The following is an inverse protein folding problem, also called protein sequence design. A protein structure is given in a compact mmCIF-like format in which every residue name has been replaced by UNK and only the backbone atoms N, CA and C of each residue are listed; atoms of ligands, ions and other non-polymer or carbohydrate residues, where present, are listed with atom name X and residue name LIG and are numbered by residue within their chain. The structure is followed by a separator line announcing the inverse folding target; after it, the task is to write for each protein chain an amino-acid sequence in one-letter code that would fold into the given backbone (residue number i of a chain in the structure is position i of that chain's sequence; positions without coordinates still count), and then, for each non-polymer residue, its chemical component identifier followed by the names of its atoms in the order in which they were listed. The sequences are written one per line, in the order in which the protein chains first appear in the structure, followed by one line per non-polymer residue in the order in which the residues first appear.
data_IF_446107589026
#
_entry.id   IF_446107589026
#
_cell.length_a   1.000
_cell.length_b   1.000
_cell.length_c   1.000
_cell.angle_alpha   90.00
_cell.angle_beta   90.00
_cell.angle_gamma   90.00
#
_symmetry.space_group_name_H-M   'P 1'
#
loop_
_entity.id
_entity.type
_entity.pdbx_description
1 polymer ?
#
# COMPACT_ATOMS: atom_id res chain seq x y z
N UNK A 1 -0.43 -33.18 15.58
CA UNK A 1 1.31 -32.58 14.47
C UNK A 1 0.42 -31.27 14.45
N UNK A 2 -0.13 -29.99 14.98
CA UNK A 2 -0.51 -28.93 14.07
C UNK A 2 0.12 -27.69 12.87
N UNK A 3 1.23 -27.86 12.76
CA UNK A 3 2.60 -26.94 12.95
C UNK A 3 2.43 -27.38 11.19
N UNK A 4 2.51 -27.90 10.77
CA UNK A 4 2.70 -28.87 9.58
C UNK A 4 1.72 -28.25 8.24
N UNK A 5 0.14 -28.48 8.55
CA UNK A 5 -0.75 -27.82 8.08
C UNK A 5 -1.09 -26.58 7.70
N UNK A 6 -0.31 -25.84 8.95
CA UNK A 6 -0.56 -24.44 8.47
C UNK A 6 0.72 -23.59 7.42
N UNK A 7 1.73 -24.54 7.71
CA UNK A 7 3.31 -23.71 6.77
C UNK A 7 2.06 -24.18 5.13
N UNK A 8 1.68 -25.47 5.19
CA UNK A 8 1.36 -25.62 3.85
C UNK A 8 -0.02 -24.97 3.44
N UNK A 9 -0.77 -24.29 4.23
CA UNK A 9 -2.35 -23.75 3.62
C UNK A 9 -0.99 -22.00 3.67
N UNK A 10 -0.20 -21.67 4.35
CA UNK A 10 0.82 -20.45 4.26
C UNK A 10 1.16 -20.44 2.55
N UNK A 11 1.55 -21.51 2.44
CA UNK A 11 1.87 -21.47 0.78
C UNK A 11 1.32 -21.33 -0.17
N UNK A 12 -0.04 -22.29 -0.06
CA UNK A 12 -0.91 -22.33 -0.98
C UNK A 12 -1.51 -21.18 -0.94
N UNK A 13 -1.85 -20.34 -0.11
CA UNK A 13 -2.63 -18.58 -0.32
C UNK A 13 -0.97 -17.70 -1.00
N UNK A 14 0.13 -18.22 -0.84
CA UNK A 14 0.68 -17.49 -1.64
C UNK A 14 0.94 -17.56 -2.83
N UNK A 15 1.18 -18.99 -3.36
CA UNK A 15 0.60 -19.06 -4.91
C UNK A 15 -0.63 -18.47 -5.31
N UNK A 16 -1.70 -18.49 -4.98
CA UNK A 16 -2.96 -18.07 -4.80
C UNK A 16 -2.62 -16.96 -5.18
N UNK A 17 -2.26 -15.74 -4.94
CA UNK A 17 -1.92 -14.45 -4.63
C UNK A 17 -0.81 -14.24 -5.99
N UNK A 18 -0.16 -14.89 -6.35
CA UNK A 18 0.94 -14.69 -7.50
C UNK A 18 0.01 -14.87 -8.49
N UNK A 19 -0.88 -15.63 -8.81
CA UNK A 19 -1.43 -16.59 -10.07
C UNK A 19 -2.51 -15.24 -10.18
N UNK A 20 -2.97 -14.54 -8.98
CA UNK A 20 -4.12 -13.35 -8.81
C UNK A 20 -2.97 -12.12 -9.59
N UNK A 21 -2.11 -11.91 -9.24
CA UNK A 21 -0.81 -10.57 -9.68
C UNK A 21 -0.84 -11.07 -11.11
N UNK A 22 -0.33 -12.24 -11.60
CA UNK A 22 0.08 -12.66 -13.33
C UNK A 22 -1.10 -12.16 -13.96
N UNK A 23 -2.51 -12.44 -13.28
CA UNK A 23 -3.58 -12.08 -14.27
C UNK A 23 -4.27 -10.39 -14.58
N UNK A 24 -3.45 -10.04 -13.16
CA UNK A 24 -3.19 -8.48 -13.93
C UNK A 24 -5.10 -8.36 -13.19
N UNK A 25 -5.18 -6.78 -13.56
CA UNK A 25 -6.42 -6.12 -13.69
C UNK A 25 -7.31 -5.49 -12.14
N UNK A 26 -6.20 -5.82 -10.88
CA UNK A 26 -6.76 -5.48 -10.03
C UNK A 26 -6.58 -3.40 -9.40
N UNK A 27 -6.84 -2.98 -9.32
CA UNK A 27 -7.23 -1.22 -8.86
C UNK A 27 -6.17 -1.34 -7.87
N UNK A 28 -4.96 -0.91 -7.56
CA UNK A 28 -3.88 -0.07 -6.78
C UNK A 28 -4.28 -0.23 -5.08
N UNK A 29 -5.61 0.13 -5.00
CA UNK A 29 -5.89 0.41 -3.51
C UNK A 29 -6.40 -1.13 -3.54
N UNK A 30 -6.83 -2.08 -4.20
CA UNK A 30 -7.29 -3.76 -3.52
C UNK A 30 -5.81 -3.97 -3.67
N UNK A 31 -5.00 -3.75 -4.69
CA UNK A 31 -3.51 -4.98 -4.57
C UNK A 31 -2.78 -4.29 -3.59
N UNK A 32 -2.80 -2.92 -2.92
CA UNK A 32 -2.01 -2.52 -1.70
C UNK A 32 -2.59 -3.54 -0.33
N UNK A 33 -3.99 -3.36 -0.13
CA UNK A 33 -4.50 -4.07 0.65
C UNK A 33 -4.38 -5.49 0.74
N UNK A 34 -4.68 -6.49 -0.21
CA UNK A 34 -4.36 -7.39 -0.59
C UNK A 34 -2.65 -7.72 -0.05
N UNK A 35 -1.64 -7.40 -0.55
CA UNK A 35 -0.80 -7.32 -0.48
C UNK A 35 -0.32 -7.34 0.84
N UNK A 36 -0.87 -6.06 1.76
CA UNK A 36 -0.54 -5.81 2.72
C UNK A 36 -1.10 -7.20 4.10
N UNK A 37 -2.38 -7.06 3.76
CA UNK A 37 -2.61 -8.37 4.40
C UNK A 37 -1.93 -9.66 4.07
N UNK A 38 -2.12 -10.35 3.33
CA UNK A 38 -0.96 -11.01 2.82
C UNK A 38 0.58 -11.25 3.70
N UNK A 39 1.00 -9.86 3.84
CA UNK A 39 2.50 -9.92 4.44
C UNK A 39 2.04 -10.06 6.01
N UNK A 40 0.72 -9.67 6.62
CA UNK A 40 0.33 -9.78 7.81
C UNK A 40 -0.15 -11.10 8.35
N UNK A 41 -0.09 -11.90 7.45
CA UNK A 41 -0.68 -13.20 7.60
C UNK A 41 0.64 -13.88 7.48
N UNK A 42 1.66 -14.08 7.01
CA UNK A 42 3.18 -14.24 6.71
C UNK A 42 3.97 -14.06 8.44
N UNK A 43 3.68 -12.59 8.39
CA UNK A 43 4.02 -12.02 10.21
C UNK A 43 3.66 -13.32 11.20
N UNK A 44 2.42 -13.08 11.22
CA UNK A 44 1.55 -14.16 11.92
C UNK A 44 1.97 -16.13 12.05
N UNK A 45 2.00 -16.51 10.82
CA UNK A 45 2.02 -17.98 10.78
C UNK A 45 3.39 -18.33 10.72
N UNK A 46 4.10 -17.23 9.89
CA UNK A 46 5.70 -17.80 9.68
C UNK A 46 6.19 -18.33 10.69
N UNK A 47 7.49 -19.14 10.51
CA UNK A 47 8.24 -19.02 11.94
C UNK A 47 9.39 -18.40 11.67
N UNK A 48 9.69 -17.77 12.75
CA UNK A 48 10.95 -16.54 12.74
C UNK A 48 11.33 -16.25 14.13
N UNK A 49 12.45 -16.51 14.58
CA UNK A 49 13.02 -16.23 16.05
C UNK A 49 13.32 -14.86 16.20
N UNK A 50 13.81 -13.98 15.33
CA UNK A 50 14.63 -12.58 14.74
C UNK A 50 13.50 -11.70 13.85
N UNK A 51 13.77 -10.53 14.68
CA UNK A 51 13.30 -9.85 13.17
C UNK A 51 14.01 -9.58 12.10
N UNK A 52 15.64 -10.08 12.27
CA UNK A 52 16.06 -10.60 10.34
C UNK A 52 15.49 -11.81 9.79
N UNK A 53 15.22 -12.63 10.88
CA UNK A 53 14.45 -13.95 9.97
C UNK A 53 13.29 -13.66 9.56
N UNK A 54 12.30 -12.87 9.98
CA UNK A 54 11.37 -12.20 9.34
C UNK A 54 11.83 -11.06 8.11
N UNK A 55 12.24 -10.48 8.36
CA UNK A 55 12.82 -9.76 7.37
C UNK A 55 13.31 -10.18 5.97
N UNK A 56 13.98 -11.44 6.17
CA UNK A 56 14.58 -12.34 5.28
C UNK A 56 13.29 -12.99 4.44
N UNK A 57 12.05 -13.70 5.58
CA UNK A 57 10.87 -14.20 4.93
C UNK A 57 10.19 -12.91 3.82
N UNK A 58 9.84 -11.85 4.08
CA UNK A 58 9.29 -11.03 3.84
C UNK A 58 10.23 -10.07 2.40
N UNK A 59 11.65 -10.33 2.62
CA UNK A 59 12.31 -9.79 1.48
C UNK A 59 12.18 -10.92 0.32
N UNK A 60 12.61 -12.10 0.52
CA UNK A 60 11.91 -13.39 -0.36
C UNK A 60 10.95 -13.47 -0.91
N UNK A 61 9.39 -13.16 0.04
CA UNK A 61 8.35 -13.75 -0.58
C UNK A 61 8.19 -12.30 -1.38
N UNK A 62 8.74 -10.91 -1.65
CA UNK A 62 8.34 -9.85 -1.44
C UNK A 62 9.24 -9.72 -3.24
N UNK A 63 10.07 -10.11 -3.21
CA UNK A 63 10.52 -10.37 -4.69
C UNK A 63 10.19 -11.21 -5.47
N UNK A 64 10.02 -12.13 -5.03
CA UNK A 64 8.62 -13.28 -5.92
C UNK A 64 7.44 -12.52 -6.68
N UNK A 65 6.78 -11.60 -5.39
CA UNK A 65 5.68 -10.81 -6.00
C UNK A 65 5.95 -9.92 -6.53
N UNK A 66 6.77 -9.17 -6.54
CA UNK A 66 7.20 -7.97 -7.31
C UNK A 66 7.94 -8.68 -8.79
N UNK A 67 8.21 -9.85 -8.70
CA UNK A 67 8.88 -10.08 -10.42
C UNK A 67 8.07 -10.67 -10.69
N UNK A 68 6.31 -11.57 -10.29
CA UNK A 68 5.12 -11.86 -10.85
C UNK A 68 4.36 -10.30 -11.81
N UNK A 69 4.30 -9.40 -11.49
CA UNK A 69 4.31 -7.93 -12.36
C UNK A 69 5.17 -7.06 -11.98
N UNK A 70 6.18 -6.46 -12.67
CA UNK A 70 7.13 -6.15 -12.45
C UNK A 70 6.67 -4.38 -12.89
N UNK A 71 5.45 -4.35 -13.25
CA UNK A 71 4.63 -2.87 -13.62
C UNK A 71 4.03 -2.62 -12.61
N UNK A 72 3.51 -3.21 -11.69
CA UNK A 72 2.96 -3.06 -10.45
C UNK A 72 3.62 -2.43 -9.15
N UNK A 73 3.96 -1.39 -9.37
CA UNK A 73 4.58 -0.90 -8.23
C UNK A 73 4.73 -1.09 -6.78
N UNK A 74 3.32 -1.14 -6.73
CA UNK A 74 2.26 -1.06 -5.10
C UNK A 74 2.48 -2.38 -4.12
N UNK A 75 2.78 -3.40 -5.00
CA UNK A 75 3.44 -4.36 -4.53
C UNK A 75 4.45 -4.36 -3.79
N UNK A 76 5.49 -3.84 -4.44
CA UNK A 76 6.98 -3.77 -3.75
C UNK A 76 6.99 -2.23 -2.93
N UNK A 77 6.37 -1.68 -2.88
CA UNK A 77 6.11 -0.59 -1.66
C UNK A 77 5.58 -0.52 -1.01
N UNK A 78 4.21 -1.76 -0.91
CA UNK A 78 3.62 -2.31 0.49
C UNK A 78 5.18 -3.39 1.37
N UNK A 79 5.47 -3.64 0.79
CA UNK A 79 6.70 -4.90 1.14
C UNK A 79 7.79 -3.64 1.81
N UNK A 80 8.10 -2.93 1.20
CA UNK A 80 9.09 -1.68 1.73
C UNK A 80 8.76 -0.95 2.80
N UNK A 81 6.99 -0.55 2.81
CA UNK A 81 6.61 0.27 3.85
C UNK A 81 6.34 -0.85 5.22
N UNK A 82 6.25 -2.58 5.08
CA UNK A 82 6.01 -3.36 6.13
C UNK A 82 7.44 -3.68 6.38
N UNK A 83 8.25 -3.73 5.98
CA UNK A 83 10.22 -4.13 6.03
C UNK A 83 10.46 -2.88 6.77
N UNK A 84 10.23 -1.48 6.94
CA UNK A 84 10.46 -0.36 7.55
C UNK A 84 9.39 -0.51 8.93
N UNK A 85 8.05 -1.23 8.73
CA UNK A 85 7.43 -1.01 10.19
C UNK A 85 8.19 -2.28 11.11
N UNK A 86 8.67 -3.28 10.56
CA UNK A 86 9.34 -4.30 11.03
C UNK A 86 10.45 -3.55 12.14
N UNK A 87 11.70 -2.46 11.02
CA UNK A 87 12.25 -2.14 11.68
C UNK A 87 12.19 -1.49 12.70
N UNK A 88 10.97 -0.25 12.59
CA UNK A 88 10.58 0.75 13.60
C UNK A 88 10.28 0.45 14.74
N UNK A 89 9.28 -1.13 14.64
CA UNK A 89 8.91 -2.06 16.33
C UNK A 89 10.18 -2.74 16.55
N UNK A 90 11.10 -2.80 15.82
CA UNK A 90 12.24 -3.47 16.86
C UNK A 90 13.29 -2.42 17.30
N UNK A 91 13.33 -1.69 16.62
CA UNK A 91 14.43 -0.15 17.14
C UNK A 91 13.31 0.32 18.56
N UNK A 92 11.89 0.88 18.62
CA UNK A 92 10.94 1.23 20.06
C UNK A 92 11.37 -0.29 20.50
N UNK A 93 11.46 -1.49 20.44
CA UNK A 93 11.80 -2.86 21.56
C UNK A 93 13.18 -2.69 22.17
N UNK A 94 13.66 -1.98 21.35
CA UNK A 94 15.40 -2.05 21.95
C UNK A 94 15.59 -0.61 22.91
N UNK A 95 14.79 0.29 23.30
CA UNK A 95 14.70 1.08 23.63
C UNK A 95 15.26 2.12 22.87
N UNK A 96 15.36 2.65 21.33
CA UNK A 96 15.88 2.88 20.82
C UNK A 96 14.98 4.06 20.92
N UNK A 97 15.23 5.45 21.07
CA UNK A 97 13.98 6.69 21.39
C UNK A 97 14.15 6.96 19.89
N UNK A 98 12.85 8.03 19.45
CA UNK A 98 12.78 8.25 18.31
C UNK A 98 13.05 9.55 17.93
N UNK A 99 14.21 10.30 18.73
CA UNK A 99 14.89 11.61 19.16
C UNK A 99 16.28 11.46 17.94
N UNK A 100 16.42 10.54 18.00
CA UNK A 100 17.80 10.35 17.73
C UNK A 100 17.77 10.36 15.87
N UNK A 101 16.69 10.39 15.15
CA UNK A 101 16.94 9.89 13.96
C UNK A 101 16.19 10.97 13.04
N UNK A 102 16.02 12.31 13.58
CA UNK A 102 15.58 13.53 13.22
C UNK A 102 16.98 14.29 12.78
N UNK A 103 18.42 14.06 13.21
CA UNK A 103 19.40 14.33 12.40
C UNK A 103 20.84 13.77 11.97
N UNK A 104 20.25 12.57 11.22
CA UNK A 104 21.27 11.52 11.34
C UNK A 104 20.88 11.43 9.66
N UNK A 105 21.97 12.22 8.67
CA UNK A 105 21.78 11.71 7.21
C UNK A 105 23.13 11.98 7.04
N UNK A 106 24.41 12.07 7.56
CA UNK A 106 25.59 11.90 6.99
C UNK A 106 26.63 11.65 7.58
N UNK A 107 26.65 12.60 8.90
CA UNK A 107 27.48 12.28 9.79
C UNK A 107 27.56 11.09 10.13
N UNK A 108 26.16 10.31 10.82
CA UNK A 108 25.98 8.51 11.32
C UNK A 108 26.68 7.89 10.38
N UNK A 109 26.25 7.84 8.80
CA UNK A 109 26.36 7.44 7.59
C UNK A 109 28.06 7.11 7.42
N UNK A 110 29.02 8.04 7.87
CA UNK A 110 30.11 8.52 7.47
C UNK A 110 31.27 7.76 8.87
N UNK A 111 30.24 8.02 10.34
CA UNK A 111 30.80 7.37 11.76
C UNK A 111 30.53 6.22 11.96
N UNK A 112 29.02 5.49 11.32
CA UNK A 112 29.10 3.84 11.14
C UNK A 112 29.85 3.68 10.43
N UNK A 113 31.31 3.46 10.40
CA UNK A 113 31.69 2.72 9.20
C UNK A 113 31.32 1.12 9.40
N UNK A 114 30.70 0.66 8.12
CA UNK A 114 29.99 -0.69 7.92
C UNK A 114 29.48 -1.65 8.86
N UNK A 115 28.54 -1.26 9.62
CA UNK A 115 27.52 -1.77 10.35
C UNK A 115 26.09 -1.39 9.73
N UNK A 116 25.54 -1.54 8.49
CA UNK A 116 24.20 -1.43 8.51
C UNK A 116 23.31 -2.86 8.69
N UNK A 117 23.80 -3.54 8.88
CA UNK A 117 23.25 -4.81 9.54
C UNK A 117 23.22 -4.29 11.06
N UNK A 118 22.27 -3.58 11.81
CA UNK A 118 21.83 -3.32 13.51
C UNK A 118 21.65 -5.33 13.32
N UNK A 119 22.46 -5.90 14.30
CA UNK A 119 21.98 -7.38 14.68
C UNK A 119 20.27 -7.30 15.22
N UNK A 120 19.76 -8.13 14.14
CA UNK A 120 18.41 -7.82 14.39
C UNK A 120 17.95 -9.44 14.79
N UNK A 121 18.90 -9.40 15.40
CA UNK A 121 19.09 -10.82 16.24
C UNK A 121 18.49 -10.87 17.58
N UNK A 122 18.21 -10.11 18.42
CA UNK A 122 17.26 -10.06 19.74
C UNK A 122 16.66 -10.13 19.32
N UNK A 123 16.10 -11.34 20.56
CA UNK A 123 14.75 -11.84 20.51
C UNK A 123 13.62 -10.50 21.82
N UNK A 124 12.83 -10.09 21.19
CA UNK A 124 11.48 -9.88 22.33
C UNK A 124 10.37 -10.07 22.29
N UNK A 125 9.78 -10.42 23.43
CA UNK A 125 8.45 -11.19 23.72
C UNK A 125 7.25 -10.24 22.98
N UNK A 126 7.32 -9.22 23.03
CA UNK A 126 5.84 -8.33 22.39
C UNK A 126 6.21 -7.73 20.99
N UNK A 127 7.32 -8.07 20.20
CA UNK A 127 7.98 -8.01 18.90
C UNK A 127 6.75 -8.29 17.49
N UNK A 128 6.04 -9.76 18.18
CA UNK A 128 5.65 -10.17 16.97
C UNK A 128 4.03 -9.68 17.26
N UNK A 129 3.45 -9.27 18.22
CA UNK A 129 2.14 -8.82 18.47
C UNK A 129 2.41 -7.17 18.21
N UNK A 130 3.21 -6.41 18.30
CA UNK A 130 3.59 -5.14 17.93
C UNK A 130 3.35 -5.06 16.53
N UNK A 131 3.98 -5.63 15.82
CA UNK A 131 4.26 -5.35 14.39
C UNK A 131 3.10 -5.95 13.54
N UNK A 132 2.28 -7.61 14.23
CA UNK A 132 1.03 -7.14 13.64
C UNK A 132 0.00 -6.25 13.92
N UNK A 133 -0.01 -5.38 14.77
CA UNK A 133 -0.73 -4.61 15.48
C UNK A 133 -0.70 -3.30 13.93
N UNK A 134 0.93 -2.77 14.05
CA UNK A 134 1.04 -1.68 13.04
C UNK A 134 1.00 -2.21 11.87
N UNK A 135 0.96 -3.35 11.48
CA UNK A 135 0.27 -4.08 9.88
C UNK A 135 -1.36 -3.47 9.95
N UNK A 136 -1.90 -4.10 10.85
CA UNK A 136 -3.57 -3.88 11.38
C UNK A 136 -3.69 -2.31 11.27
N UNK A 137 -2.96 -1.03 12.03
CA UNK A 137 -3.00 0.29 11.61
C UNK A 137 -2.99 0.62 10.11
N UNK A 138 -2.00 0.21 9.32
CA UNK A 138 -1.91 0.28 7.86
C UNK A 138 -2.68 -0.04 6.97
N UNK A 139 -3.27 -1.39 7.28
CA UNK A 139 -4.61 -1.91 6.32
C UNK A 139 -5.80 -0.77 6.94
N UNK A 140 -6.40 -0.53 7.70
CA UNK A 140 -7.03 0.16 8.29
C UNK A 140 -6.57 1.88 7.52
N UNK A 141 -5.65 2.18 7.48
CA UNK A 141 -5.07 3.60 6.96
C UNK A 141 -5.75 3.82 5.17
N UNK A 142 -4.94 1.97 5.01
CA UNK A 142 -5.72 2.03 3.58
C UNK A 142 -6.85 1.51 3.11
N UNK A 143 -7.90 1.86 3.87
CA UNK A 143 -9.29 1.87 3.63
C UNK A 143 -9.57 3.06 3.55
N UNK A 144 -9.24 3.92 4.40
CA UNK A 144 -10.24 5.22 4.42
C UNK A 144 -9.34 6.20 4.05
N UNK A 145 -8.19 5.86 3.03
CA UNK A 145 -7.25 6.80 2.21
C UNK A 145 -8.05 7.62 1.35
N UNK A 146 -9.04 6.92 0.80
CA UNK A 146 -9.86 7.32 -0.35
C UNK A 146 -10.63 8.71 0.20
N UNK A 147 -11.58 8.20 1.34
CA UNK A 147 -12.63 8.93 1.66
C UNK A 147 -12.03 10.49 2.40
N UNK A 148 -10.80 10.17 2.43
CA UNK A 148 -10.02 11.58 3.52
C UNK A 148 -9.17 12.53 2.41
N UNK A 149 -8.96 11.94 0.94
CA UNK A 149 -8.82 12.81 -0.21
C UNK A 149 -10.31 13.63 -0.65
N UNK A 150 -11.28 12.57 -0.49
CA UNK A 150 -12.73 13.07 -0.96
C UNK A 150 -12.97 14.27 -0.19
N UNK A 151 -13.26 14.36 0.98
CA UNK A 151 -13.45 15.25 2.15
C UNK A 151 -13.05 16.63 1.95
N UNK A 152 -11.41 16.63 1.08
CA UNK A 152 -10.87 17.52 1.08
C UNK A 152 -11.41 18.68 -0.68
N UNK A 153 -12.34 17.75 -1.34
CA UNK A 153 -12.28 18.41 -2.55
C UNK A 153 -12.98 19.91 -2.01
N UNK A 154 -13.63 20.06 -1.36
CA UNK A 154 -15.06 21.65 -1.09
C UNK A 154 -13.25 22.63 -1.12
N UNK A 155 -12.27 22.29 -0.30
CA UNK A 155 -11.59 23.34 -0.56
C UNK A 155 -10.48 23.76 -1.88
N UNK A 156 -10.69 22.81 -3.04
CA UNK A 156 -9.73 22.79 -4.09
C UNK A 156 -10.70 23.10 -5.12
N UNK A 157 -12.35 22.93 -5.33
CA UNK A 157 -13.21 22.95 -6.07
C UNK A 157 -14.55 23.69 -6.20
N UNK A 158 -14.46 24.72 -6.67
CA UNK A 158 -14.94 26.07 -6.60
C UNK A 158 -16.21 25.97 -7.90
N UNK A 159 -17.27 26.88 -7.88
CA UNK A 159 -18.47 27.03 -8.80
C UNK A 159 -17.64 27.54 -9.63
N UNK A 160 -18.90 27.09 -11.19
CA UNK A 160 -18.60 27.21 -12.36
C UNK A 160 -16.98 26.88 -12.87
N UNK A 161 -16.24 26.47 -11.62
CA UNK A 161 -15.15 25.93 -12.63
C UNK A 161 -14.87 24.60 -13.78
N UNK A 162 -13.98 25.22 -14.92
CA UNK A 162 -13.69 23.80 -15.45
C UNK A 162 -12.40 22.62 -15.23
N UNK A 163 -12.73 21.53 -14.52
CA UNK A 163 -12.32 20.35 -14.33
C UNK A 163 -11.57 20.07 -15.87
N UNK A 164 -10.34 19.53 -15.89
CA UNK A 164 -9.91 18.34 -17.13
C UNK A 164 -9.18 17.32 -15.95
N UNK A 165 -9.72 16.07 -16.46
CA UNK A 165 -8.75 15.15 -16.32
C UNK A 165 -8.43 14.21 -17.04
N UNK A 166 -7.91 13.12 -17.06
CA UNK A 166 -7.46 11.97 -17.96
C UNK A 166 -8.01 10.34 -17.22
N UNK A 167 -8.25 9.71 -18.21
CA UNK A 167 -8.40 8.08 -17.57
C UNK A 167 -9.71 8.03 -16.61
N UNK A 168 -9.09 6.72 -16.09
CA UNK A 168 -10.17 6.48 -14.69
C UNK A 168 -9.52 5.89 -13.45
N UNK A 169 -9.65 6.88 -12.69
CA UNK A 169 -8.98 6.91 -11.29
C UNK A 169 -10.48 6.66 -10.43
N UNK A 170 -10.58 5.82 -9.38
CA UNK A 170 -11.69 5.63 -8.03
C UNK A 170 -11.41 7.20 -7.76
N UNK A 171 -10.14 7.48 -7.06
CA UNK A 171 -10.04 8.62 -6.20
C UNK A 171 -10.24 9.55 -6.36
N UNK A 172 -10.41 10.17 -7.57
CA UNK A 172 -10.58 11.54 -8.51
C UNK A 172 -12.04 11.31 -8.71
N UNK A 173 -12.52 9.85 -8.96
CA UNK A 173 -14.15 9.94 -9.18
C UNK A 173 -14.99 10.15 -7.98
N UNK A 174 -14.45 9.53 -7.06
CA UNK A 174 -14.90 10.07 -5.25
C UNK A 174 -14.89 11.36 -4.95
N UNK A 175 -13.11 12.20 -5.12
CA UNK A 175 -13.22 13.33 -4.92
C UNK A 175 -14.24 14.51 -5.81
N UNK A 176 -14.24 14.46 -7.13
CA UNK A 176 -15.42 15.22 -8.04
C UNK A 176 -16.23 14.74 -7.75
N UNK A 177 -17.57 14.09 -7.21
CA UNK A 177 -18.48 13.36 -6.90
C UNK A 177 -18.86 14.07 -5.17
N UNK A 178 -17.63 14.24 -4.44
CA UNK A 178 -17.62 15.12 -3.27
C UNK A 178 -17.95 16.37 -3.36
N UNK A 179 -17.37 16.89 -3.97
CA UNK A 179 -17.68 18.34 -4.06
C UNK A 179 -18.63 18.93 -5.24
N UNK A 180 -19.08 17.82 -6.00
CA UNK A 180 -20.75 18.13 -6.92
C UNK A 180 -21.85 17.93 -6.01
N UNK A 181 -21.50 17.45 -4.81
CA UNK A 181 -22.59 17.21 -3.68
C UNK A 181 -23.00 19.05 -3.16
N UNK A 182 -22.29 19.62 -3.34
CA UNK A 182 -22.42 21.37 -3.02
C UNK A 182 -22.24 22.16 -3.92
N UNK A 183 -21.56 22.15 -4.98
CA UNK A 183 -21.47 23.11 -5.96
C UNK A 183 -21.72 22.49 -7.43
N UNK A 184 -21.23 23.50 -8.07
CA UNK A 184 -21.70 23.15 -9.76
C UNK A 184 -20.74 23.31 -10.67
N UNK A 185 -20.03 22.48 -10.98
CA UNK A 185 -18.84 22.83 -12.38
C UNK A 185 -19.09 21.38 -13.21
N UNK A 186 -17.91 22.03 -14.48
CA UNK A 186 -17.44 21.44 -15.28
C UNK A 186 -16.38 20.27 -15.32
N UNK A 187 -16.41 19.22 -16.04
CA UNK A 187 -15.63 18.46 -15.72
C UNK A 187 -15.40 17.85 -17.10
N UNK A 188 -14.03 18.07 -18.01
CA UNK A 188 -13.86 17.52 -19.30
C UNK A 188 -12.83 16.28 -18.88
N UNK A 189 -13.77 15.20 -19.05
CA UNK A 189 -12.64 13.66 -19.28
C UNK A 189 -12.18 13.03 -20.64
N UNK A 190 -10.88 13.40 -20.36
CA UNK A 190 -9.76 12.79 -21.65
C UNK A 190 -9.82 10.83 -21.44
N UNK A 191 -9.88 10.56 -22.52
CA UNK A 191 -10.16 9.06 -22.64
C UNK A 191 -8.27 8.55 -22.70
N UNK A 192 -7.86 7.60 -22.16
CA UNK A 192 -6.66 6.90 -22.51
C UNK A 192 -6.58 6.07 -23.22
N UNK A 193 -6.49 6.53 -24.86
CA UNK A 193 -6.51 5.43 -25.83
C UNK A 193 -5.40 4.75 -26.11
N UNK A 194 -4.93 3.57 -26.02
CA UNK A 194 -6.15 2.75 -26.94
C UNK A 194 -6.48 2.08 -25.98
N UNK A 195 -6.73 2.34 -24.54
CA UNK A 195 -7.48 1.36 -24.04
C UNK A 195 -8.56 1.90 -23.24
N UNK A 196 -9.65 2.07 -23.57
CA UNK A 196 -10.83 3.18 -23.20
C UNK A 196 -11.59 3.17 -21.72
N UNK A 197 -11.15 2.82 -20.78
CA UNK A 197 -11.42 2.23 -19.35
C UNK A 197 -12.72 3.19 -18.72
N UNK A 198 -13.16 4.15 -19.70
CA UNK A 198 -13.65 5.73 -18.97
C UNK A 198 -15.44 4.85 -18.93
N UNK A 199 -15.66 3.69 -19.72
CA UNK A 199 -17.12 3.11 -20.03
C UNK A 199 -17.84 3.05 -18.73
N UNK A 200 -17.75 3.04 -17.59
CA UNK A 200 -17.94 3.04 -16.20
C UNK A 200 -17.85 3.79 -15.11
N UNK A 201 -16.85 4.86 -15.45
CA UNK A 201 -16.56 5.81 -14.57
C UNK A 201 -17.91 6.71 -14.68
N UNK A 202 -18.22 7.03 -15.78
CA UNK A 202 -19.74 7.60 -15.81
C UNK A 202 -20.80 6.93 -16.24
N UNK A 203 -22.03 6.42 -15.82
CA UNK A 203 -22.84 5.49 -16.63
C UNK A 203 -23.87 6.16 -17.22
N UNK A 204 -23.40 7.30 -17.99
CA UNK A 204 -24.09 8.94 -18.80
C UNK A 204 -23.05 8.82 -20.23
N UNK A 205 -23.86 8.36 -21.40
CA UNK A 205 -23.35 7.87 -22.67
C UNK A 205 -22.76 8.49 -23.71
N UNK A 206 -21.89 8.02 -24.28
CA UNK A 206 -21.31 8.63 -25.90
C UNK A 206 -19.91 9.08 -25.46
N UNK A 207 -19.07 9.08 -26.33
CA UNK A 207 -17.49 9.83 -26.47
C UNK A 207 -18.12 10.92 -27.29
N UNK A 208 -17.51 12.06 -27.37
CA UNK A 208 -17.19 13.08 -28.16
C UNK A 208 -17.50 14.64 -27.61
N UNK A 209 -18.57 14.58 -26.76
CA UNK A 209 -18.37 15.63 -25.91
C UNK A 209 -18.36 16.43 -24.50
N UNK A 210 -18.36 17.47 -24.54
CA UNK A 210 -18.13 18.59 -23.05
C UNK A 210 -19.37 17.99 -22.27
N UNK A 211 -18.96 17.17 -21.06
CA UNK A 211 -19.83 16.61 -20.50
C UNK A 211 -19.55 17.94 -18.61
N UNK A 212 -20.68 18.26 -18.45
CA UNK A 212 -21.20 18.90 -17.59
C UNK A 212 -22.19 17.99 -16.42
N UNK A 213 -21.15 17.87 -15.52
CA UNK A 213 -21.68 17.66 -13.99
C UNK A 213 -22.52 18.27 -13.75
N UNK A 214 -23.92 18.49 -13.56
CA UNK A 214 -25.15 18.87 -13.18
C UNK A 214 -25.65 18.05 -11.78
#
# INVERSE_FOLDING_TARGET
MPGADKETDLGERIEAFLAELKRGGRGSGETARSTAALLRRITAQARWSSAGDLMEIIRKEGRRMTAAQPSETTVGNMVRRVLKIIREEYARSRGSSEEADQQESLHKLLTSGGSSEENFRQHFAPLKANVIEAINELLTELEGTTDNIAMQALEHIHSNEVIMTIGRSRTVEAFLKDAARKRKFHVIVAECAPFCQVKNTCTTQRCGSERTCS
#
